data_IF_371519030735
#
_entry.id   IF_371519030735
#
_cell.length_a   1.000
_cell.length_b   1.000
_cell.length_c   1.000
_cell.angle_alpha   90.00
_cell.angle_beta   90.00
_cell.angle_gamma   90.00
#
_symmetry.space_group_name_H-M   'P 1'
#
loop_
_entity.id
_entity.type
_entity.pdbx_description
1 polymer ?
#
# COMPACT_ATOMS: atom_id res chain seq x y z
N UNK A 1 -2.27 6.63 -18.70
CA UNK A 1 -0.62 6.28 -18.83
C UNK A 1 -0.60 4.83 -18.74
N UNK A 2 -0.54 4.51 -20.00
CA UNK A 2 -0.72 3.14 -20.90
C UNK A 2 0.44 2.42 -20.01
N UNK A 3 0.39 0.88 -18.80
CA UNK A 3 0.87 0.21 -18.63
C UNK A 3 1.19 -0.81 -19.39
N UNK A 4 1.36 -1.41 -20.85
CA UNK A 4 1.64 -2.56 -21.76
C UNK A 4 1.08 -3.69 -21.36
N UNK A 5 0.40 -4.14 -20.99
CA UNK A 5 -0.05 -5.60 -20.20
C UNK A 5 0.17 -6.30 -21.58
N UNK A 6 1.21 -7.04 -21.37
CA UNK A 6 1.33 -7.77 -22.71
C UNK A 6 0.41 -8.81 -22.81
N UNK A 7 -0.06 -8.63 -23.78
CA UNK A 7 -1.25 -10.07 -24.33
C UNK A 7 -0.84 -11.20 -24.69
N UNK A 8 0.14 -11.62 -24.33
CA UNK A 8 0.47 -13.67 -24.19
C UNK A 8 0.41 -13.75 -22.81
N UNK A 9 0.53 -13.14 -21.74
CA UNK A 9 0.26 -13.63 -20.41
C UNK A 9 -0.95 -13.39 -19.89
N UNK A 10 -2.36 -13.42 -20.47
CA UNK A 10 -3.67 -13.34 -20.24
C UNK A 10 -4.47 -15.27 -19.97
N UNK A 11 -3.62 -15.80 -20.85
CA UNK A 11 -3.56 -17.48 -20.22
C UNK A 11 -2.87 -18.37 -19.19
N UNK A 12 -2.14 -17.26 -18.58
CA UNK A 12 -1.49 -17.85 -17.01
C UNK A 12 -1.84 -17.23 -15.82
N UNK A 13 -3.08 -16.46 -15.97
CA UNK A 13 -3.71 -15.34 -15.00
C UNK A 13 -4.88 -16.69 -14.03
N UNK A 14 -4.15 -16.88 -13.39
CA UNK A 14 -5.24 -18.28 -12.27
C UNK A 14 -5.97 -16.63 -12.05
N UNK A 15 -7.84 -17.43 -11.56
CA UNK A 15 -8.41 -17.10 -11.11
C UNK A 15 -8.07 -16.05 -9.20
N UNK A 16 -8.51 -14.66 -9.26
CA UNK A 16 -8.08 -14.66 -7.85
C UNK A 16 -9.49 -14.26 -7.18
N UNK A 17 -9.64 -14.82 -5.91
CA UNK A 17 -10.71 -15.18 -4.85
C UNK A 17 -11.12 -13.36 -4.50
N UNK A 18 -10.34 -11.90 -5.26
CA UNK A 18 -10.24 -10.89 -4.69
C UNK A 18 -11.01 -10.23 -6.12
N UNK A 19 -11.12 -9.21 -6.45
CA UNK A 19 -12.04 -8.10 -7.62
C UNK A 19 -10.28 -7.32 -7.91
N UNK A 20 -10.29 -6.73 -6.69
CA UNK A 20 -9.26 -5.48 -6.37
C UNK A 20 -8.19 -5.26 -5.31
N UNK A 21 -6.98 -4.77 -6.05
CA UNK A 21 -6.24 -5.31 -4.96
C UNK A 21 -5.94 -3.34 -4.55
N UNK A 22 -5.47 -3.02 -3.30
CA UNK A 22 -5.14 -1.98 -3.12
C UNK A 22 -3.40 -1.83 -2.82
N UNK A 23 -2.53 -1.31 -3.67
CA UNK A 23 -1.29 -1.25 -3.40
C UNK A 23 -1.45 -0.08 -2.61
N UNK A 24 -0.60 -0.80 -1.59
CA UNK A 24 -0.18 0.62 -0.16
C UNK A 24 0.87 1.09 -0.31
N UNK A 25 1.83 1.87 0.08
CA UNK A 25 3.58 2.17 0.49
C UNK A 25 3.42 3.19 1.14
N UNK A 26 3.34 3.44 2.60
CA UNK A 26 3.37 4.54 3.38
C UNK A 26 4.25 5.23 3.21
N UNK A 27 4.76 6.44 3.24
CA UNK A 27 6.05 7.06 3.70
C UNK A 27 6.26 7.91 5.07
N UNK A 28 7.30 8.27 5.55
CA UNK A 28 7.38 9.00 7.00
C UNK A 28 7.54 8.11 8.22
N UNK A 29 8.64 7.94 8.46
CA UNK A 29 9.19 7.25 10.01
C UNK A 29 8.51 7.43 10.88
N UNK A 30 8.49 8.92 11.89
CA UNK A 30 7.88 9.17 13.29
C UNK A 30 6.31 9.58 13.01
N UNK A 31 5.58 9.71 11.60
CA UNK A 31 4.11 9.85 11.46
C UNK A 31 4.41 9.95 10.03
N UNK A 32 2.97 9.31 9.60
CA UNK A 32 2.74 9.30 8.10
C UNK A 32 3.15 10.81 7.78
N UNK A 33 3.43 10.74 6.56
CA UNK A 33 3.74 11.92 5.98
C UNK A 33 3.43 12.13 4.37
N UNK A 34 3.24 10.70 3.72
CA UNK A 34 2.21 10.48 2.39
C UNK A 34 1.61 9.29 2.55
N UNK A 35 0.36 9.20 1.96
CA UNK A 35 -0.59 7.86 1.71
C UNK A 35 -1.18 8.05 0.39
N UNK A 36 -0.20 6.87 0.00
CA UNK A 36 -0.75 6.67 -1.65
C UNK A 36 -1.28 5.25 -1.36
N UNK A 37 -1.91 4.99 -2.21
CA UNK A 37 -3.33 3.89 -3.07
C UNK A 37 -3.31 3.50 -4.47
N UNK A 38 -2.89 2.39 -4.35
CA UNK A 38 -3.10 2.48 -6.34
C UNK A 38 -3.86 1.35 -6.32
N UNK A 39 -4.78 0.99 -6.96
CA UNK A 39 -5.85 -0.12 -7.62
C UNK A 39 -5.76 -0.88 -8.80
N UNK A 40 -5.45 -2.24 -8.24
CA UNK A 40 -5.96 -2.59 -10.14
C UNK A 40 -6.81 -3.23 -9.70
N UNK A 41 -7.40 -3.94 -10.65
CA UNK A 41 -8.23 -5.06 -11.03
C UNK A 41 -7.57 -6.48 -10.89
N UNK A 42 -8.15 -7.42 -10.20
CA UNK A 42 -7.17 -8.49 -9.85
C UNK A 42 -6.98 -9.39 -11.02
N UNK A 43 -8.12 -9.41 -11.58
CA UNK A 43 -7.90 -10.33 -12.72
C UNK A 43 -7.90 -9.98 -14.27
N UNK A 44 -8.17 -8.82 -14.35
CA UNK A 44 -7.36 -8.11 -15.75
C UNK A 44 -6.34 -7.23 -15.87
N UNK A 45 -5.66 -7.48 -14.55
CA UNK A 45 -4.34 -6.65 -14.08
C UNK A 45 -4.36 -5.31 -14.20
N UNK A 46 -5.77 -4.92 -14.77
CA UNK A 46 -5.68 -2.95 -15.41
C UNK A 46 -5.92 -2.41 -13.68
N UNK A 47 -4.84 -1.17 -14.10
CA UNK A 47 -4.94 -0.02 -13.29
C UNK A 47 -6.40 0.40 -13.39
N UNK A 48 -7.23 0.38 -11.85
CA UNK A 48 -8.69 1.36 -12.13
C UNK A 48 -8.36 2.41 -11.37
N UNK A 49 -8.22 3.25 -10.56
CA UNK A 49 -7.86 4.46 -9.70
C UNK A 49 -6.59 4.55 -9.15
N UNK A 50 -6.44 5.41 -8.38
CA UNK A 50 -5.74 6.07 -7.47
C UNK A 50 -5.59 7.24 -6.41
N UNK A 51 -5.42 7.16 -5.01
CA UNK A 51 -5.79 8.13 -3.99
C UNK A 51 -4.06 8.19 -3.42
N UNK A 52 -4.28 9.65 -3.82
CA UNK A 52 -3.08 10.08 -2.86
C UNK A 52 -2.97 11.34 -2.25
N UNK A 53 -2.28 11.13 -0.97
CA UNK A 53 -2.59 12.33 -0.07
C UNK A 53 -1.02 12.52 0.30
N UNK A 54 -0.78 13.68 0.58
CA UNK A 54 0.66 14.32 1.52
C UNK A 54 -0.17 14.54 3.33
N UNK A 55 0.62 14.01 3.68
CA UNK A 55 -0.41 13.81 5.57
C UNK A 55 0.77 15.30 6.16
N UNK A 56 0.13 16.31 6.85
CA UNK A 56 0.67 17.14 7.71
C UNK A 56 0.92 16.28 9.25
N UNK A 57 2.10 16.43 9.20
CA UNK A 57 2.22 15.76 11.22
C UNK A 57 1.63 17.01 12.07
N UNK A 58 1.55 15.82 13.06
CA UNK A 58 1.08 16.98 14.64
C UNK A 58 1.95 17.31 15.65
N UNK A 59 2.52 15.99 15.69
CA UNK A 59 3.57 15.55 16.71
C UNK A 59 4.68 16.15 17.01
N UNK A 60 5.51 16.32 15.74
CA UNK A 60 6.70 17.03 15.09
C UNK A 60 6.33 18.81 15.30
N UNK A 61 7.35 19.26 15.44
CA UNK A 61 7.57 21.07 15.59
C UNK A 61 7.79 21.34 14.12
N UNK A 62 7.41 22.59 14.23
CA UNK A 62 7.60 23.14 12.70
C UNK A 62 8.99 23.17 12.04
N UNK A 63 9.99 23.63 12.76
CA UNK A 63 11.42 22.97 12.05
C UNK A 63 11.60 21.91 11.96
N UNK A 64 11.45 21.16 12.91
CA UNK A 64 11.71 19.68 12.33
C UNK A 64 10.97 19.34 11.06
N UNK A 65 9.52 19.35 11.27
CA UNK A 65 8.68 19.54 9.70
C UNK A 65 9.54 19.89 8.21
N UNK A 66 10.32 20.91 8.38
CA UNK A 66 10.69 22.13 7.04
C UNK A 66 11.86 21.01 7.10
N UNK A 67 13.16 20.90 8.08
CA UNK A 67 13.70 19.79 7.82
C UNK A 67 14.19 18.42 6.87
N UNK A 68 12.66 18.16 7.46
CA UNK A 68 12.68 16.82 7.16
C UNK A 68 11.84 16.70 5.22
N UNK A 69 11.15 17.65 5.42
CA UNK A 69 10.33 17.99 4.13
C UNK A 69 11.48 18.35 3.04
N UNK A 70 12.12 19.30 3.53
CA UNK A 70 13.31 19.72 2.29
C UNK A 70 14.15 19.13 2.11
N UNK A 71 14.29 18.20 3.34
CA UNK A 71 15.66 16.81 3.28
C UNK A 71 15.03 15.46 2.75
N UNK A 72 13.98 15.62 2.00
CA UNK A 72 13.11 14.43 1.61
C UNK A 72 12.34 14.33 0.66
N UNK A 73 11.33 15.57 0.10
CA UNK A 73 10.63 16.02 -0.97
C UNK A 73 11.32 16.88 -1.72
N UNK A 74 12.05 17.74 -0.94
CA UNK A 74 12.93 18.96 -1.61
C UNK A 74 13.84 18.48 -2.47
N UNK A 75 14.61 16.91 -2.95
CA UNK A 75 15.21 16.35 -3.50
C UNK A 75 14.01 15.91 -4.52
N UNK A 76 12.69 15.65 -4.66
CA UNK A 76 12.14 15.25 -5.61
C UNK A 76 11.74 16.64 -6.67
N UNK A 77 11.59 17.92 -5.88
CA UNK A 77 10.93 19.36 -6.28
C UNK A 77 9.77 19.17 -5.95
N UNK A 78 9.26 18.46 -4.79
CA UNK A 78 7.75 18.05 -4.45
C UNK A 78 7.43 19.05 -3.35
N UNK A 79 8.26 19.51 -2.47
CA UNK A 79 8.24 19.82 -1.17
C UNK A 79 7.36 21.36 -1.30
N UNK A 80 7.14 22.17 -2.33
CA UNK A 80 6.50 23.38 -2.19
C UNK A 80 4.77 22.04 -2.62
N UNK A 81 4.60 21.33 -3.28
CA UNK A 81 3.43 20.82 -3.06
C UNK A 81 3.01 20.24 -1.84
N UNK A 82 3.82 19.84 -1.26
CA UNK A 82 3.59 19.24 0.21
C UNK A 82 3.24 20.38 0.84
N UNK A 83 4.15 21.34 1.31
CA UNK A 83 3.73 22.37 2.09
C UNK A 83 2.21 22.83 1.85
N UNK A 84 1.71 23.04 0.21
CA UNK A 84 0.40 23.55 -0.02
C UNK A 84 -0.65 22.61 -0.01
N UNK A 85 -0.22 21.48 -0.16
CA UNK A 85 -1.49 20.18 -0.11
C UNK A 85 -1.71 19.15 0.74
N UNK A 86 -0.46 19.48 1.99
CA UNK A 86 -0.12 18.60 3.65
C UNK A 86 -1.64 18.83 3.92
N UNK A 87 -2.49 17.73 4.66
CA UNK A 87 -3.45 17.74 5.59
C UNK A 87 -3.64 16.91 6.44
N UNK A 88 -4.18 17.20 7.79
CA UNK A 88 -4.06 16.18 9.25
C UNK A 88 -4.21 14.89 8.40
N UNK A 89 -3.69 13.95 9.07
CA UNK A 89 -3.92 12.51 8.84
C UNK A 89 -5.66 11.96 8.75
N UNK A 90 -6.21 13.01 10.22
CA UNK A 90 -7.96 12.44 9.85
C UNK A 90 -8.31 12.65 8.81
N UNK A 91 -8.21 14.05 8.21
CA UNK A 91 -8.58 14.16 6.74
C UNK A 91 -8.72 13.82 5.78
N UNK A 92 -7.18 12.99 5.68
CA UNK A 92 -6.98 11.87 4.68
C UNK A 92 -7.77 10.52 4.74
N UNK A 93 -7.82 10.35 5.98
CA UNK A 93 -8.40 8.98 5.75
C UNK A 93 -10.42 9.37 5.38
N UNK A 94 -10.70 10.47 5.89
CA UNK A 94 -12.36 10.56 5.55
C UNK A 94 -12.16 11.02 4.20
N UNK A 95 -11.22 11.44 3.53
CA UNK A 95 -11.34 11.71 1.73
C UNK A 95 -10.80 10.52 1.24
N UNK A 96 -10.16 9.20 2.14
CA UNK A 96 -10.08 8.07 2.09
C UNK A 96 -11.23 7.07 2.02
N UNK A 97 -11.71 7.31 2.72
CA UNK A 97 -13.03 6.53 2.95
C UNK A 97 -14.29 7.16 1.84
N UNK A 98 -14.30 8.05 1.74
CA UNK A 98 -15.26 8.20 0.58
C UNK A 98 -14.63 7.80 -0.62
N UNK A 99 -13.19 7.89 -0.93
CA UNK A 99 -12.50 7.57 -2.33
C UNK A 99 -12.91 5.76 -2.36
N UNK A 100 -12.82 4.92 -1.45
CA UNK A 100 -13.21 3.19 -1.15
C UNK A 100 -14.53 3.47 -1.28
N UNK A 101 -15.51 4.52 -0.57
CA UNK A 101 -16.92 4.23 -0.61
C UNK A 101 -17.16 4.57 -2.16
N UNK A 102 -16.97 5.17 -3.15
CA UNK A 102 -17.00 5.57 -4.13
C UNK A 102 -16.83 4.27 -5.38
N UNK A 103 -16.13 3.46 -4.77
CA UNK A 103 -15.70 2.06 -5.44
C UNK A 103 -16.34 1.21 -5.12
N UNK A 104 -17.93 1.32 -4.38
CA UNK A 104 -18.14 0.32 -3.29
C UNK A 104 -17.37 -0.92 -2.45
N UNK A 105 -16.50 -0.99 -2.16
CA UNK A 105 -15.71 -1.57 -1.60
C UNK A 105 -15.50 -1.30 -0.05
N UNK A 106 -16.09 -0.34 0.45
CA UNK A 106 -16.66 -0.40 1.82
C UNK A 106 -17.33 0.90 2.20
N UNK A 107 -18.42 0.86 3.30
CA UNK A 107 -19.20 1.81 3.79
C UNK A 107 -19.16 1.45 5.25
N UNK A 108 -18.85 2.97 5.93
CA UNK A 108 -19.20 3.27 7.44
C UNK A 108 -20.14 2.32 8.14
N UNK A 109 -21.50 2.41 7.74
CA UNK A 109 -22.49 1.84 8.72
C UNK A 109 -22.05 0.51 8.69
N UNK A 110 -21.56 -0.37 7.80
CA UNK A 110 -21.19 -1.95 7.75
C UNK A 110 -20.04 -2.43 8.44
N UNK A 111 -19.58 -1.61 8.24
CA UNK A 111 -17.70 -1.59 9.17
C UNK A 111 -17.07 -2.69 8.64
N UNK A 112 -16.63 -3.30 8.85
CA UNK A 112 -15.84 -4.10 8.83
C UNK A 112 -14.40 -4.32 7.74
N UNK A 113 -14.10 -5.38 6.90
CA UNK A 113 -13.01 -5.57 6.21
C UNK A 113 -13.78 -4.51 4.50
N UNK A 114 -12.73 -4.52 3.74
CA UNK A 114 -13.41 -4.37 2.29
C UNK A 114 -13.69 -5.70 1.57
N UNK A 115 -14.55 -5.20 0.49
CA UNK A 115 -15.67 -6.37 0.10
C UNK A 115 -14.79 -6.67 -1.24
N UNK A 116 -14.51 -7.84 -1.02
CA UNK A 116 -13.60 -8.22 -2.49
C UNK A 116 -12.42 -8.00 -2.59
N UNK A 117 -11.80 -6.97 -1.70
CA UNK A 117 -10.73 -6.37 -1.82
C UNK A 117 -9.36 -6.41 -0.46
N UNK A 118 -8.28 -6.65 -0.72
CA UNK A 118 -7.46 -6.10 0.04
C UNK A 118 -6.04 -5.17 -0.23
N UNK A 119 -5.59 -4.76 0.59
CA UNK A 119 -4.47 -4.05 0.85
C UNK A 119 -3.09 -5.30 0.50
N UNK A 120 -2.34 -5.01 -0.64
CA UNK A 120 -0.86 -5.17 -0.60
C UNK A 120 0.44 -4.18 -0.45
N UNK A 121 0.82 -4.64 0.44
CA UNK A 121 2.14 -4.34 1.43
C UNK A 121 3.22 -4.75 0.86
N UNK A 122 4.23 -4.12 0.50
CA UNK A 122 5.87 -4.32 0.42
C UNK A 122 6.04 -4.80 2.00
N UNK A 123 5.32 -5.57 2.37
CA UNK A 123 6.17 -5.59 4.36
C UNK A 123 5.05 -5.30 4.96
N UNK A 124 4.98 -5.61 6.16
CA UNK A 124 4.06 -5.44 7.09
C UNK A 124 4.02 -4.08 8.25
N UNK A 125 5.39 -3.37 7.31
CA UNK A 125 5.14 -2.11 8.51
C UNK A 125 4.17 -0.99 8.69
N UNK A 126 3.61 -1.01 7.18
CA UNK A 126 2.53 0.15 6.81
C UNK A 126 1.30 -0.38 7.57
N UNK A 127 0.82 -1.30 7.67
CA UNK A 127 -0.65 -1.84 8.40
C UNK A 127 -0.24 -2.48 10.04
N UNK A 128 0.73 -2.98 9.80
CA UNK A 128 1.03 -3.89 11.38
C UNK A 128 1.17 -3.01 12.11
N UNK A 129 2.22 -1.65 12.05
CA UNK A 129 2.91 -0.84 12.92
C UNK A 129 2.25 0.43 12.80
N UNK A 130 2.48 1.07 11.64
CA UNK A 130 2.53 2.72 11.19
C UNK A 130 1.11 2.97 10.93
N UNK A 131 0.12 2.71 10.66
CA UNK A 131 -1.18 3.08 10.53
C UNK A 131 -1.97 2.64 11.91
N UNK A 132 -1.29 1.91 13.06
CA UNK A 132 -1.97 2.07 14.23
C UNK A 132 -1.17 3.16 15.10
N UNK A 133 -0.16 3.12 14.90
CA UNK A 133 0.74 4.29 15.72
C UNK A 133 0.26 5.69 15.43
N UNK A 134 0.09 5.98 14.09
CA UNK A 134 -0.51 7.73 13.36
C UNK A 134 -2.27 7.50 13.96
N UNK A 135 -2.47 6.18 14.21
CA UNK A 135 -4.34 6.31 14.67
C UNK A 135 -4.11 7.09 16.33
N UNK A 136 -3.26 6.28 16.43
CA UNK A 136 -3.15 6.94 18.39
C UNK A 136 -2.81 8.03 18.56
N UNK A 137 -1.91 8.28 17.64
CA UNK A 137 -1.53 9.85 17.70
C UNK A 137 -2.29 11.12 17.26
N UNK A 138 -3.22 10.43 16.37
CA UNK A 138 -4.33 11.29 16.16
C UNK A 138 -5.73 11.12 16.72
N UNK A 139 -5.75 10.48 18.10
CA UNK A 139 -6.92 10.12 18.34
C UNK A 139 -7.90 9.22 18.17
N UNK A 140 -7.20 8.90 16.89
CA UNK A 140 -9.20 8.28 16.32
C UNK A 140 -8.55 6.42 16.38
N UNK A 141 -10.26 6.02 16.31
CA UNK A 141 -10.12 4.61 16.57
C UNK A 141 -9.41 3.78 14.92
N UNK A 142 -8.53 2.75 14.84
CA UNK A 142 -7.85 2.07 14.06
C UNK A 142 -9.31 1.91 12.93
N UNK A 143 -9.44 1.95 11.59
CA UNK A 143 -10.47 1.50 10.92
C UNK A 143 -10.04 0.26 10.77
N UNK A 144 -11.26 -0.31 10.63
CA UNK A 144 -11.73 -1.59 10.17
C UNK A 144 -11.14 -2.55 8.84
N UNK A 145 -11.13 -1.85 7.93
CA UNK A 145 -10.91 -1.83 6.53
C UNK A 145 -9.09 -2.47 6.69
N UNK A 146 -8.19 -1.76 7.73
CA UNK A 146 -6.83 -2.29 8.09
C UNK A 146 -6.76 -3.53 9.40
N UNK A 147 -7.26 -4.22 9.02
CA UNK A 147 -7.50 -5.60 9.64
C UNK A 147 -7.06 -6.30 9.28
N UNK A 148 -6.99 -6.56 8.26
CA UNK A 148 -6.02 -7.84 7.17
C UNK A 148 -5.42 -6.99 5.61
N UNK A 149 -4.34 -7.60 5.63
CA UNK A 149 -3.55 -7.13 4.29
C UNK A 149 -2.69 -8.13 3.58
N UNK A 150 -2.18 -8.25 2.07
CA UNK A 150 -1.29 -9.09 1.86
C UNK A 150 0.10 -8.59 1.84
N UNK A 151 0.82 -9.19 2.35
CA UNK A 151 2.57 -8.96 2.57
C UNK A 151 2.92 -9.67 0.85
N UNK A 152 3.21 -8.75 0.39
CA UNK A 152 3.61 -9.19 -0.79
C UNK A 152 5.14 -10.02 -0.92
N UNK A 153 6.01 -9.60 0.22
CA UNK A 153 6.87 -10.42 0.42
C UNK A 153 6.74 -11.84 1.00
N UNK A 154 5.73 -12.18 1.30
CA UNK A 154 5.39 -13.64 2.20
C UNK A 154 5.22 -14.29 0.56
N UNK A 155 3.83 -13.08 -0.26
CA UNK A 155 3.53 -14.36 -1.82
C UNK A 155 4.34 -14.51 -2.63
N UNK A 156 5.72 -13.28 -2.67
CA UNK A 156 7.14 -13.67 -3.41
C UNK A 156 7.86 -14.59 -3.02
N UNK A 157 8.16 -14.85 -1.47
CA UNK A 157 8.85 -16.31 -1.51
C UNK A 157 8.21 -17.41 -1.44
N UNK A 158 7.20 -17.23 -0.78
CA UNK A 158 6.43 -19.04 -1.56
C UNK A 158 6.00 -19.13 -2.80
N UNK A 159 5.84 -18.34 -3.68
CA UNK A 159 5.65 -18.10 -5.00
C UNK A 159 6.77 -18.70 -6.20
N UNK A 160 7.74 -17.91 -5.73
CA UNK A 160 9.07 -18.21 -6.81
C UNK A 160 10.15 -18.95 -5.98
N UNK A 161 9.71 -19.20 -4.15
CA UNK A 161 11.04 -19.68 -3.83
C UNK A 161 12.33 -19.59 -3.20
N UNK A 162 12.03 -17.95 -3.43
CA UNK A 162 13.11 -17.40 -3.38
C UNK A 162 12.72 -16.04 -2.35
N UNK A 163 13.76 -15.31 -1.52
CA UNK A 163 13.65 -14.35 -0.64
C UNK A 163 13.87 -13.28 -1.27
N UNK A 164 13.22 -11.72 -0.81
CA UNK A 164 13.56 -10.43 -1.44
C UNK A 164 13.12 -9.22 -0.25
N UNK A 165 14.02 -8.46 -0.12
CA UNK A 165 14.40 -7.65 1.04
C UNK A 165 13.12 -6.80 1.05
N UNK A 166 12.83 -6.29 -0.27
CA UNK A 166 11.72 -5.56 -0.37
C UNK A 166 11.46 -4.90 -1.72
N UNK A 167 10.98 -4.07 -2.28
CA UNK A 167 10.75 -3.62 -3.84
C UNK A 167 11.60 -3.80 -4.76
N UNK A 168 13.20 -3.14 -4.37
CA UNK A 168 13.85 -3.24 -5.08
C UNK A 168 14.48 -4.62 -5.43
N UNK A 169 14.88 -5.40 -4.31
CA UNK A 169 14.85 -6.75 -4.75
C UNK A 169 13.99 -7.50 -5.57
N UNK A 170 13.00 -7.49 -5.50
CA UNK A 170 11.97 -8.04 -6.39
C UNK A 170 11.82 -7.42 -7.88
N UNK A 171 12.09 -6.28 -7.95
CA UNK A 171 12.33 -5.77 -9.42
C UNK A 171 13.40 -5.93 -10.22
N UNK A 172 15.05 -5.91 -8.98
CA UNK A 172 16.05 -6.90 -9.73
C UNK A 172 15.85 -8.36 -10.21
N UNK A 173 15.29 -8.94 -8.74
CA UNK A 173 15.02 -10.75 -9.51
C UNK A 173 14.31 -10.51 -10.96
N UNK A 174 13.20 -9.83 -11.16
CA UNK A 174 12.43 -10.08 -11.85
C UNK A 174 13.06 -9.28 -13.53
N UNK A 175 13.94 -8.51 -13.32
CA UNK A 175 14.42 -8.08 -14.00
C UNK A 175 13.38 -7.06 -14.77
N UNK A 176 13.26 -5.97 -13.82
CA UNK A 176 12.06 -4.56 -14.20
C UNK A 176 12.85 -3.65 -13.71
N UNK A 177 12.68 -3.01 -14.36
CA UNK A 177 13.62 -1.10 -14.31
C UNK A 177 12.53 -0.08 -13.64
N UNK A 178 13.30 0.41 -12.16
CA UNK A 178 12.28 1.32 -11.73
C UNK A 178 11.42 2.68 -12.33
N UNK A 179 10.62 3.02 -12.31
CA UNK A 179 9.92 3.96 -12.58
C UNK A 179 9.72 4.91 -11.72
N UNK A 180 10.22 6.27 -11.76
CA UNK A 180 9.58 7.65 -10.94
C UNK A 180 10.98 6.95 -9.95
N UNK A 181 11.06 7.79 -8.69
CA UNK A 181 11.88 8.20 -7.96
C UNK A 181 11.02 7.09 -6.78
N UNK A 182 12.71 6.56 -6.16
CA UNK A 182 12.38 5.61 -4.88
C UNK A 182 12.41 6.15 -3.40
N UNK A 183 11.67 6.19 -2.78
CA UNK A 183 11.45 7.13 -1.39
C UNK A 183 9.89 8.65 -1.75
N UNK A 184 9.48 8.09 -2.26
CA UNK A 184 8.54 8.57 -3.16
C UNK A 184 6.92 7.87 -2.93
N UNK A 185 6.39 7.99 -2.16
CA UNK A 185 5.16 6.39 -1.69
C UNK A 185 4.58 6.50 -3.06
N UNK A 186 4.33 7.72 -3.76
CA UNK A 186 3.07 7.04 -4.80
C UNK A 186 3.84 6.60 -6.27
N UNK A 187 5.35 7.02 -6.62
CA UNK A 187 5.75 5.88 -7.61
C UNK A 187 6.34 4.54 -6.81
N UNK A 188 6.68 4.27 -5.12
CA UNK A 188 6.88 3.02 -5.23
C UNK A 188 5.34 2.36 -5.17
N UNK A 189 4.30 2.64 -4.61
CA UNK A 189 3.31 2.12 -4.78
C UNK A 189 2.92 2.14 -6.73
N UNK A 190 3.09 2.33 -7.48
CA UNK A 190 3.34 2.08 -8.76
C UNK A 190 4.13 0.98 -8.86
N UNK A 191 5.62 0.89 -8.93
CA UNK A 191 6.20 -0.07 -8.64
C UNK A 191 5.73 -1.33 -8.30
N UNK A 192 5.15 -1.41 -6.44
CA UNK A 192 4.82 -2.23 -6.25
C UNK A 192 3.71 -2.75 -7.37
N UNK A 193 3.21 -2.44 -7.81
CA UNK A 193 1.82 -2.70 -8.43
C UNK A 193 2.42 -3.47 -9.73
N UNK A 194 3.21 -2.96 -10.24
CA UNK A 194 4.05 -3.52 -11.37
C UNK A 194 4.59 -5.07 -11.07
N UNK A 195 5.10 -5.31 -9.98
CA UNK A 195 5.21 -6.95 -8.68
C UNK A 195 4.35 -6.70 -8.97
N UNK A 196 3.26 -7.56 -8.62
CA UNK A 196 2.08 -7.64 -8.38
C UNK A 196 1.25 -8.09 -9.41
N UNK A 197 1.44 -7.28 -10.59
CA UNK A 197 1.09 -7.75 -11.96
C UNK A 197 1.40 -8.68 -12.49
N UNK A 198 2.97 -8.03 -12.55
CA UNK A 198 4.05 -9.56 -12.59
C UNK A 198 3.90 -10.71 -12.43
N UNK A 199 3.56 -10.97 -11.02
CA UNK A 199 3.38 -11.89 -10.48
C UNK A 199 1.75 -12.53 -10.46
N UNK A 200 0.85 -11.48 -11.04
CA UNK A 200 -0.54 -12.37 -11.39
C UNK A 200 -0.67 -12.95 -12.48
N UNK A 201 0.63 -12.51 -13.51
CA UNK A 201 0.80 -12.68 -15.09
C UNK A 201 1.54 -14.30 -15.06
N UNK A 202 2.58 -14.15 -13.92
CA UNK A 202 2.96 -15.59 -13.75
C UNK A 202 2.07 -16.65 -13.30
N UNK A 203 1.05 -16.65 -12.46
CA UNK A 203 0.04 -17.07 -12.09
C UNK A 203 -0.03 -17.00 -10.62
N UNK A 204 0.75 -16.42 -10.11
CA UNK A 204 0.54 -16.24 -8.33
C UNK A 204 -0.70 -16.13 -8.09
N UNK A 205 -1.15 -16.53 -6.86
CA UNK A 205 -2.42 -16.29 -6.35
C UNK A 205 -2.24 -14.59 -5.14
N UNK A 206 -3.01 -14.04 -4.88
CA UNK A 206 -2.75 -12.98 -4.09
C UNK A 206 -4.19 -13.46 -3.03
N UNK A 207 -3.45 -13.70 -1.90
CA UNK A 207 -3.98 -13.99 -0.57
C UNK A 207 -3.94 -13.26 0.52
N UNK A 208 -4.60 -13.19 1.23
CA UNK A 208 -4.21 -12.59 2.69
C UNK A 208 -3.42 -13.65 3.25
N UNK A 209 -2.68 -12.56 4.06
CA UNK A 209 -1.16 -13.23 4.48
C UNK A 209 -0.80 -12.62 6.29
N UNK A 210 -1.85 -11.59 6.27
CA UNK A 210 -1.59 -11.27 7.74
C UNK A 210 -2.80 -10.83 8.38
N UNK A 211 -3.23 -11.14 9.33
CA UNK A 211 -5.13 -10.47 10.52
C UNK A 211 -4.72 -9.73 11.70
N UNK A 212 -5.21 -8.67 11.98
CA UNK A 212 -5.11 -8.39 13.05
C UNK A 212 -6.48 -8.95 14.05
N UNK A 213 -6.34 -9.36 15.10
CA UNK A 213 -7.25 -9.78 15.80
C UNK A 213 -8.10 -8.64 16.78
N UNK A 214 -9.02 -8.49 16.39
CA UNK A 214 -9.64 -7.01 17.22
C UNK A 214 -9.68 -7.23 18.62
N UNK A 215 -9.77 -8.26 19.55
CA UNK A 215 -9.30 -8.68 20.83
C UNK A 215 -8.06 -8.26 21.42
N UNK A 216 -7.13 -8.38 21.07
CA UNK A 216 -5.61 -8.72 21.58
C UNK A 216 -5.13 -7.81 20.65
N UNK A 217 -5.39 -6.88 19.38
CA UNK A 217 -4.98 -6.21 18.97
C UNK A 217 -3.26 -7.02 18.17
N UNK A 218 -3.21 -8.06 18.48
CA UNK A 218 -2.16 -8.81 17.78
C UNK A 218 -2.42 -9.17 16.23
N UNK A 219 -1.49 -9.43 15.54
CA UNK A 219 -1.14 -9.82 14.55
C UNK A 219 -0.99 -11.38 14.60
N UNK A 220 -1.86 -12.08 13.83
CA UNK A 220 -1.82 -13.69 13.08
C UNK A 220 -1.23 -13.64 11.54
N UNK A 221 -0.24 -13.98 11.63
CA UNK A 221 -0.02 -14.42 10.25
C UNK A 221 -0.21 -15.78 9.50
N UNK A 222 -0.64 -15.77 8.59
CA UNK A 222 -1.32 -16.82 7.92
C UNK A 222 -0.45 -17.75 7.39
N UNK A 223 0.86 -17.22 6.72
CA UNK A 223 1.91 -18.11 6.10
C UNK A 223 2.58 -18.72 7.07
N UNK A 224 3.12 -20.18 6.88
CA UNK A 224 4.01 -20.19 7.63
C UNK A 224 5.34 -20.02 7.33
N UNK A 225 5.97 -20.34 5.90
CA UNK A 225 7.22 -19.49 4.97
C UNK A 225 6.77 -18.00 5.33
N UNK A 226 7.58 -16.92 5.66
CA UNK A 226 7.43 -15.85 5.76
C UNK A 226 8.59 -14.96 6.25
N UNK A 227 8.74 -13.48 5.38
CA UNK A 227 9.70 -13.14 5.69
C UNK A 227 9.64 -12.42 7.53
N UNK A 228 10.77 -12.73 8.09
CA UNK A 228 10.52 -11.99 9.31
C UNK A 228 11.18 -10.46 9.45
#
# INVERSE_FOLDING_TARGET
MDLPVNASAADKVKPQNLDYLLILDLEGKVEILEFPVVMINAQSMEFIDSFHRFVRPIAMNEQRITEYIEGKYGKFGVDRVWNDTAIPFKEVLQEFEDWIGNHNLWKKEQGGSLKSAAFVTCGNWDLKTKVPEQCKLSNIKLPTYFMEWINLKDIYLNFYSRRATGMMTMMRQLQMPTVGSHHLGIDDSKNIARVVQRMLADGAMMQITAKRQSATGDVKFLFKDRIR
#
